data_IF_039836874913
#
_entry.id   IF_039836874913
#
_cell.length_a   1.000
_cell.length_b   1.000
_cell.length_c   1.000
_cell.angle_alpha   90.00
_cell.angle_beta   90.00
_cell.angle_gamma   90.00
#
_symmetry.space_group_name_H-M   'P 1'
#
loop_
_entity.id
_entity.type
_entity.pdbx_description
1 polymer ?
#
# COMPACT_ATOMS: atom_id res chain seq x y z
N UNK A 1 -6.27 -8.93 -15.31
CA UNK A 1 -6.92 -9.06 -13.56
C UNK A 1 -7.06 -7.92 -12.95
N UNK A 2 -8.15 -7.96 -12.18
CA UNK A 2 -8.99 -6.62 -11.31
C UNK A 2 -7.71 -5.80 -10.47
N UNK A 3 -7.87 -5.07 -10.53
CA UNK A 3 -7.04 -3.77 -9.79
C UNK A 3 -7.52 -4.10 -8.13
N UNK A 4 -7.32 -4.54 -7.15
CA UNK A 4 -7.92 -4.68 -6.41
C UNK A 4 -7.47 -3.51 -5.05
N UNK A 5 -7.85 -3.11 -5.41
CA UNK A 5 -8.03 -1.59 -4.22
C UNK A 5 -9.06 -1.67 -3.23
N UNK A 6 -9.91 -2.75 -3.10
CA UNK A 6 -10.51 -3.21 -1.49
C UNK A 6 -10.32 -4.92 -1.77
N UNK A 7 -9.85 -5.34 -0.69
CA UNK A 7 -9.57 -6.31 -0.58
C UNK A 7 -10.41 -6.97 0.76
N UNK A 8 -11.62 -8.09 0.58
CA UNK A 8 -11.94 -9.06 1.87
C UNK A 8 -11.16 -10.23 2.41
N UNK A 9 -10.68 -10.20 3.62
CA UNK A 9 -9.99 -11.28 3.86
C UNK A 9 -10.81 -11.21 5.11
N UNK A 10 -10.96 -13.03 5.81
CA UNK A 10 -11.26 -13.19 7.15
C UNK A 10 -9.67 -13.55 7.81
N UNK A 11 -9.71 -12.86 9.23
CA UNK A 11 -8.45 -13.15 10.20
C UNK A 11 -9.09 -14.28 11.16
N UNK A 12 -8.36 -14.69 11.49
CA UNK A 12 -8.83 -15.79 13.15
C UNK A 12 -7.88 -16.47 13.67
N UNK A 13 -7.93 -15.34 14.59
CA UNK A 13 -7.04 -15.20 15.88
C UNK A 13 -6.38 -16.97 16.52
N UNK A 14 -5.19 -17.24 16.95
CA UNK A 14 -5.37 -18.29 17.80
C UNK A 14 -6.45 -18.35 19.30
N UNK A 15 -6.72 -19.50 19.16
CA UNK A 15 -7.31 -19.98 20.87
C UNK A 15 -6.27 -19.71 21.95
N UNK A 16 -7.00 -19.60 23.38
CA UNK A 16 -5.75 -19.94 24.19
C UNK A 16 -5.84 -21.55 24.69
N UNK A 17 -4.89 -21.89 25.23
CA UNK A 17 -4.60 -23.32 25.61
C UNK A 17 -5.24 -23.63 26.57
N UNK A 18 -5.80 -24.83 26.65
CA UNK A 18 -6.50 -24.84 28.20
C UNK A 18 -5.99 -25.39 29.49
N UNK A 19 -5.94 -25.04 30.33
CA UNK A 19 -5.26 -25.59 31.19
C UNK A 19 -5.47 -26.89 31.88
N UNK A 20 -4.09 -27.46 32.77
CA UNK A 20 -4.34 -28.92 32.96
C UNK A 20 -5.07 -29.33 34.23
N UNK A 21 -5.67 -30.26 34.51
CA UNK A 21 -6.20 -30.39 35.58
C UNK A 21 -5.02 -31.95 36.01
N UNK A 22 -4.11 -31.55 36.81
CA UNK A 22 -2.63 -32.74 37.12
C UNK A 22 -2.37 -32.57 38.78
N UNK A 23 -2.49 -33.82 39.22
CA UNK A 23 -1.83 -33.96 40.46
C UNK A 23 -0.38 -34.43 40.71
N UNK A 24 0.55 -34.17 41.63
CA UNK A 24 1.64 -35.29 41.45
C UNK A 24 1.58 -36.90 42.12
N UNK A 25 2.04 -37.86 41.41
CA UNK A 25 2.23 -38.75 41.91
C UNK A 25 3.94 -39.21 41.93
N UNK A 26 3.66 -39.69 43.08
CA UNK A 26 5.45 -39.81 43.56
C UNK A 26 4.87 -41.55 44.58
N UNK A 27 6.22 -42.09 44.46
CA UNK A 27 5.77 -43.51 45.03
C UNK A 27 5.39 -43.30 46.31
N UNK A 28 5.91 -42.63 47.01
CA UNK A 28 5.37 -42.71 48.55
C UNK A 28 4.83 -41.70 49.07
N UNK A 29 3.91 -40.96 47.88
CA UNK A 29 3.19 -39.90 48.33
C UNK A 29 1.50 -40.11 47.93
N UNK A 30 0.88 -41.11 48.89
CA UNK A 30 -0.80 -41.29 48.05
C UNK A 30 -1.45 -40.20 47.83
N UNK A 31 -1.31 -39.34 48.00
CA UNK A 31 -2.36 -38.06 47.45
C UNK A 31 -1.39 -36.64 47.46
N UNK A 32 -0.66 -36.58 46.16
CA UNK A 32 0.02 -35.30 45.70
C UNK A 32 -1.01 -34.59 45.64
N UNK A 33 -0.17 -33.10 45.30
CA UNK A 33 -0.77 -32.00 45.42
C UNK A 33 -1.13 -32.03 44.04
N UNK A 34 -1.86 -30.34 43.66
CA UNK A 34 -2.28 -30.45 42.48
C UNK A 34 -1.11 -29.47 41.55
N UNK A 35 -1.04 -29.83 40.65
CA UNK A 35 0.62 -29.74 39.83
C UNK A 35 -0.16 -29.64 38.32
N UNK A 36 -1.38 -29.22 37.87
CA UNK A 36 -1.70 -28.37 36.12
C UNK A 36 -1.29 -27.21 36.26
N UNK A 37 0.21 -26.56 35.08
CA UNK A 37 -0.30 -25.53 34.27
C UNK A 37 -0.89 -25.29 33.58
N UNK A 38 -1.40 -23.90 33.64
CA UNK A 38 -2.26 -23.02 33.00
C UNK A 38 -1.97 -23.55 31.30
N UNK A 39 -2.44 -22.91 30.16
CA UNK A 39 -2.52 -23.36 29.18
C UNK A 39 -1.55 -21.64 28.40
N UNK A 40 -0.51 -21.71 27.29
CA UNK A 40 -0.60 -20.46 26.85
C UNK A 40 -1.94 -19.81 26.08
N UNK A 41 -1.41 -18.42 25.75
CA UNK A 41 -2.53 -17.32 24.80
C UNK A 41 -2.25 -17.64 23.68
N UNK A 42 -3.19 -17.81 22.88
CA UNK A 42 -3.19 -17.89 21.42
C UNK A 42 -2.77 -16.78 20.65
N UNK A 43 -1.96 -17.25 19.38
CA UNK A 43 -1.57 -15.47 18.23
C UNK A 43 -2.39 -14.62 18.20
N UNK A 44 -2.21 -13.12 18.13
CA UNK A 44 -3.46 -12.54 17.50
C UNK A 44 -2.56 -11.89 16.24
N UNK A 45 -3.52 -11.27 15.73
CA UNK A 45 -3.18 -10.77 14.21
C UNK A 45 -3.35 -9.20 13.94
N UNK A 46 -2.19 -9.04 13.00
CA UNK A 46 -1.79 -7.45 13.26
C UNK A 46 -1.25 -7.25 11.34
N UNK A 47 -1.78 -6.49 11.31
CA UNK A 47 -1.70 -6.10 10.13
C UNK A 47 -0.56 -4.52 10.33
N UNK A 48 0.41 -5.07 9.09
CA UNK A 48 1.81 -3.91 9.18
C UNK A 48 1.82 -3.29 8.07
N UNK A 49 2.11 -1.85 7.92
CA UNK A 49 2.09 -1.33 6.97
C UNK A 49 3.30 -1.19 6.54
N UNK A 50 3.65 -1.32 4.85
CA UNK A 50 5.08 -1.40 4.58
C UNK A 50 4.73 -0.85 2.95
N UNK A 51 5.83 -0.01 3.15
CA UNK A 51 5.68 1.17 2.28
C UNK A 51 6.66 0.53 0.58
N UNK A 52 7.05 -1.05 0.54
CA UNK A 52 7.52 -1.80 -0.04
C UNK A 52 6.20 -1.81 -0.99
N UNK A 53 5.10 -1.73 -0.60
CA UNK A 53 3.57 -2.43 -0.90
C UNK A 53 3.10 -1.48 -1.65
N UNK A 54 2.56 -1.70 -2.82
CA UNK A 54 1.36 -0.36 -3.55
C UNK A 54 0.24 -0.62 -3.58
N UNK A 55 0.11 -2.04 -3.86
CA UNK A 55 -1.56 -2.47 -3.96
C UNK A 55 -1.82 -3.90 -3.47
N UNK A 56 -3.44 -3.59 -3.10
CA UNK A 56 -3.49 -4.94 -2.65
C UNK A 56 -3.92 -6.40 -3.23
N UNK A 57 -3.45 -6.38 -4.38
CA UNK A 57 -3.40 -7.79 -5.63
C UNK A 57 -3.40 -9.57 -4.38
N UNK A 58 -2.57 -9.67 -3.78
CA UNK A 58 -2.01 -10.33 -3.32
C UNK A 58 -2.64 -10.88 -2.09
N UNK A 59 -3.94 -9.79 -1.61
CA UNK A 59 -5.13 -10.69 -0.84
C UNK A 59 -6.29 -11.16 -1.97
N UNK A 60 -6.55 -11.30 -3.36
CA UNK A 60 -7.26 -11.74 -3.95
C UNK A 60 -6.85 -13.38 -3.44
N UNK A 61 -5.61 -13.59 -3.63
CA UNK A 61 -5.28 -15.49 -3.73
C UNK A 61 -5.53 -15.94 -2.17
N UNK A 62 -4.65 -15.03 -1.10
CA UNK A 62 -4.94 -15.65 0.33
C UNK A 62 -6.21 -14.59 0.95
N UNK A 63 -6.92 -15.23 1.13
CA UNK A 63 -8.09 -14.74 1.82
C UNK A 63 -8.62 -15.00 3.23
N UNK A 64 -7.65 -16.34 3.81
CA UNK A 64 -7.58 -16.33 5.50
C UNK A 64 -6.48 -16.81 5.76
N UNK A 65 -6.40 -15.73 6.84
CA UNK A 65 -5.09 -15.45 7.82
C UNK A 65 -5.50 -16.25 9.18
N UNK A 66 -4.97 -17.47 9.51
CA UNK A 66 -5.30 -17.68 11.00
C UNK A 66 -3.91 -18.08 11.79
N UNK A 67 -4.28 -17.18 12.88
CA UNK A 67 -2.48 -17.77 14.03
C UNK A 67 -2.74 -18.88 14.53
N UNK A 68 -1.73 -19.11 14.89
CA UNK A 68 -1.49 -20.97 15.89
C UNK A 68 -2.11 -20.20 17.03
N UNK A 69 -2.63 -21.81 17.54
CA UNK A 69 -3.30 -21.95 19.33
C UNK A 69 -2.26 -22.12 20.14
N UNK A 70 -2.48 -21.17 21.37
CA UNK A 70 -1.67 -21.51 22.65
C UNK A 70 -1.92 -23.40 22.78
N UNK A 71 -0.70 -23.71 23.31
CA UNK A 71 -0.27 -24.84 23.36
C UNK A 71 -1.26 -25.22 25.45
N UNK A 72 -1.77 -26.14 25.35
CA UNK A 72 -2.59 -26.57 26.40
C UNK A 72 -1.09 -26.89 27.84
N UNK A 73 -1.64 -26.50 28.85
CA UNK A 73 -1.06 -26.83 29.77
C UNK A 73 -0.72 -28.10 30.19
N UNK A 74 0.45 -28.68 31.11
CA UNK A 74 0.86 -29.40 31.43
C UNK A 74 0.68 -30.17 32.40
N UNK A 75 0.74 -31.65 33.28
CA UNK A 75 1.02 -31.86 34.77
C UNK A 75 2.30 -31.07 35.04
N UNK A 76 2.79 -31.40 36.35
CA UNK A 76 4.55 -30.75 37.01
C UNK A 76 4.29 -29.51 36.78
N UNK A 77 3.18 -28.69 36.54
CA UNK A 77 3.52 -27.35 36.95
C UNK A 77 3.80 -26.44 35.81
N UNK A 78 4.21 -27.52 34.27
CA UNK A 78 4.21 -26.95 33.26
C UNK A 78 3.47 -26.06 32.44
N UNK A 79 3.74 -25.11 31.80
CA UNK A 79 2.93 -23.96 31.18
C UNK A 79 2.83 -24.27 29.89
N UNK A 80 1.62 -24.09 28.84
CA UNK A 80 1.84 -23.96 27.76
C UNK A 80 2.64 -23.12 27.02
N UNK A 81 3.31 -23.08 26.20
CA UNK A 81 3.86 -21.94 25.42
C UNK A 81 2.80 -21.01 24.35
N UNK A 82 2.93 -19.66 24.33
CA UNK A 82 1.64 -19.10 23.57
C UNK A 82 1.54 -19.53 21.98
N UNK A 83 1.08 -18.98 21.11
CA UNK A 83 0.88 -18.83 19.69
C UNK A 83 1.80 -18.16 19.68
N UNK A 84 2.01 -18.32 18.29
CA UNK A 84 3.06 -16.87 17.83
C UNK A 84 1.81 -16.44 17.08
N UNK A 85 2.46 -14.85 16.94
CA UNK A 85 1.47 -13.50 16.08
C UNK A 85 1.40 -13.88 15.08
N UNK A 86 0.69 -13.39 13.80
CA UNK A 86 0.65 -13.25 12.29
C UNK A 86 0.78 -11.95 12.35
N UNK A 87 2.02 -11.58 11.31
CA UNK A 87 1.75 -10.25 10.57
C UNK A 87 1.38 -10.36 9.35
N UNK A 88 0.43 -9.26 8.93
CA UNK A 88 0.31 -9.53 7.57
C UNK A 88 0.64 -7.99 7.06
N UNK A 89 1.26 -8.14 6.02
CA UNK A 89 1.96 -6.82 5.32
C UNK A 89 0.78 -5.89 4.32
N UNK A 90 0.11 -4.93 4.57
CA UNK A 90 -0.38 -3.76 3.49
C UNK A 90 0.48 -3.00 3.22
N UNK A 91 0.09 -2.31 2.07
CA UNK A 91 0.21 -1.46 1.53
C UNK A 91 -0.14 0.43 2.62
N UNK A 92 1.01 0.93 3.07
CA UNK A 92 0.62 2.59 3.60
C UNK A 92 -0.49 3.19 2.87
N UNK A 93 -1.09 3.69 4.05
CA UNK A 93 -2.77 4.64 3.37
C UNK A 93 -4.18 3.18 3.16
N UNK A 94 -3.77 2.28 3.76
CA UNK A 94 -4.73 1.09 3.71
C UNK A 94 -5.53 1.31 4.91
N UNK A 95 -7.01 1.56 5.08
CA UNK A 95 -8.30 1.79 5.76
C UNK A 95 -8.63 0.51 6.06
N UNK A 96 -9.04 -0.12 7.46
CA UNK A 96 -9.60 -1.07 7.54
C UNK A 96 -10.86 -1.20 8.55
N UNK A 97 -11.70 -1.32 7.53
CA UNK A 97 -13.14 -1.61 8.39
C UNK A 97 -13.92 -3.33 8.45
N UNK A 98 -14.07 -3.11 9.44
CA UNK A 98 -14.72 -4.69 10.21
C UNK A 98 -16.14 -4.96 9.15
N UNK A 99 -16.07 -5.70 8.16
CA UNK A 99 -17.72 -6.11 7.24
C UNK A 99 -18.66 -6.06 8.23
N UNK A 100 -18.90 -6.63 9.13
CA UNK A 100 -20.06 -7.22 9.94
C UNK A 100 -20.48 -6.27 11.12
N UNK A 101 -19.44 -5.02 11.16
CA UNK A 101 -19.92 -4.06 11.92
C UNK A 101 -20.03 -2.17 11.08
N UNK A 102 -19.56 -2.89 9.75
CA UNK A 102 -19.50 -1.18 9.16
C UNK A 102 -18.24 -0.22 10.02
N UNK A 103 -17.31 -0.63 11.19
CA UNK A 103 -16.52 0.35 11.75
C UNK A 103 -15.41 0.41 11.48
N UNK A 104 -14.61 1.16 11.49
CA UNK A 104 -13.36 1.76 10.93
C UNK A 104 -12.49 1.45 12.25
N UNK A 105 -11.85 0.14 12.12
CA UNK A 105 -10.82 -0.61 13.31
C UNK A 105 -9.47 1.05 12.85
N UNK A 106 -9.42 0.98 11.72
CA UNK A 106 -8.20 2.46 12.17
C UNK A 106 -7.59 2.81 10.56
N UNK A 107 -7.02 3.56 10.81
CA UNK A 107 -5.83 3.46 9.01
C UNK A 107 -4.39 3.23 9.33
N UNK A 108 -3.31 2.61 8.30
CA UNK A 108 -2.35 2.89 8.46
C UNK A 108 -1.33 3.68 7.61
N UNK A 109 -0.99 4.82 8.35
CA UNK A 109 -0.79 6.00 7.66
C UNK A 109 0.64 5.90 7.76
N UNK A 110 1.65 5.62 8.36
CA UNK A 110 3.15 5.36 8.59
C UNK A 110 4.04 3.87 8.50
N UNK A 111 5.08 3.94 7.59
CA UNK A 111 5.57 2.67 7.68
C UNK A 111 6.06 2.20 8.91
N UNK A 112 5.32 0.77 8.72
CA UNK A 112 5.97 0.04 10.11
C UNK A 112 4.95 -0.01 11.41
N UNK A 113 4.04 1.17 10.90
CA UNK A 113 3.04 0.80 11.93
C UNK A 113 2.15 -0.51 11.95
N UNK A 114 1.85 -0.81 13.49
CA UNK A 114 1.30 -2.01 13.52
C UNK A 114 -0.04 -1.77 13.79
N UNK A 115 -0.97 -2.02 13.29
CA UNK A 115 -2.89 -2.06 13.98
C UNK A 115 -2.95 -3.72 14.35
N UNK A 116 -3.21 -4.33 15.64
CA UNK A 116 -4.06 -5.45 15.64
C UNK A 116 -5.72 -5.38 15.44
N UNK A 117 -6.12 -6.67 14.61
CA UNK A 117 -7.25 -6.39 13.88
C UNK A 117 -7.91 -7.60 14.42
N UNK A 118 -7.27 -8.74 15.17
CA UNK A 118 -8.27 -9.68 15.87
C UNK A 118 -7.07 -10.02 17.07
N UNK A 119 -7.92 -10.23 18.25
CA UNK A 119 -6.84 -10.77 19.71
C UNK A 119 -7.08 -11.84 19.56
N UNK A 120 -5.65 -12.42 20.02
CA UNK A 120 -5.86 -13.72 20.56
C UNK A 120 -6.72 -14.23 21.93
N UNK A 121 -6.85 -15.56 22.11
CA UNK A 121 -7.74 -16.12 23.07
C UNK A 121 -6.59 -16.21 24.09
N UNK A 122 -6.85 -15.97 25.61
CA UNK A 122 -6.21 -16.49 26.84
C UNK A 122 -6.18 -17.50 27.23
N UNK A 123 -4.96 -17.99 27.98
CA UNK A 123 -4.67 -19.37 28.15
C UNK A 123 -5.99 -19.92 28.94
N UNK A 124 -6.15 -21.20 29.33
CA UNK A 124 -7.27 -21.35 30.66
C UNK A 124 -5.99 -21.68 31.88
N UNK A 125 -6.75 -21.02 32.86
CA UNK A 125 -6.18 -21.51 34.18
C UNK A 125 -5.83 -23.32 34.34
N UNK A 126 -4.91 -23.22 34.88
CA UNK A 126 -4.75 -24.74 35.65
C UNK A 126 -5.18 -25.07 36.98
N UNK A 127 -5.31 -26.32 37.49
CA UNK A 127 -6.09 -26.48 38.68
C UNK A 127 -5.30 -25.80 40.09
N UNK A 128 -3.96 -25.45 39.76
CA UNK A 128 -3.41 -24.72 40.72
C UNK A 128 -3.87 -23.38 41.04
N UNK A 129 -3.98 -22.73 40.10
CA UNK A 129 -5.05 -21.65 40.91
C UNK A 129 -6.40 -21.57 41.62
N UNK A 130 -6.95 -23.19 41.40
CA UNK A 130 -7.91 -23.01 41.82
C UNK A 130 -7.92 -23.54 43.93
N UNK A 131 -6.26 -23.81 44.15
CA UNK A 131 -5.95 -24.37 45.31
C UNK A 131 -6.56 -23.49 46.32
N UNK A 132 -7.21 -23.49 47.30
CA UNK A 132 -7.37 -22.67 48.87
C UNK A 132 -7.18 -23.71 49.81
N UNK A 133 -7.05 -22.44 50.86
CA UNK A 133 -7.20 -23.18 52.83
C UNK A 133 -8.39 -24.14 52.36
N UNK A 134 -9.90 -24.21 51.93
CA UNK A 134 -10.84 -24.72 51.79
C UNK A 134 -10.83 -25.88 51.48
N UNK A 135 -10.51 -25.72 49.91
CA UNK A 135 -10.46 -26.61 48.86
C UNK A 135 -8.56 -26.92 48.18
N UNK A 136 -7.91 -27.89 49.22
CA UNK A 136 -6.67 -28.27 48.71
C UNK A 136 -6.45 -29.19 47.57
N UNK A 137 -7.48 -29.80 46.33
CA UNK A 137 -7.31 -30.40 46.00
C UNK A 137 -7.91 -30.34 44.82
N UNK A 138 -8.34 -29.46 44.21
CA UNK A 138 -9.40 -29.08 43.30
C UNK A 138 -9.13 -29.90 41.71
N UNK A 139 -9.63 -30.27 41.54
CA UNK A 139 -9.94 -30.89 40.14
C UNK A 139 -10.44 -30.12 39.10
N UNK A 140 -10.29 -28.86 38.81
CA UNK A 140 -11.20 -27.96 37.78
C UNK A 140 -10.25 -27.49 37.48
N UNK A 141 -9.71 -27.21 36.15
CA UNK A 141 -9.30 -26.03 35.21
C UNK A 141 -10.17 -25.56 34.69
N UNK A 142 -9.76 -24.20 33.68
CA UNK A 142 -10.56 -23.56 32.72
C UNK A 142 -10.04 -24.04 31.44
N UNK A 143 -10.70 -24.21 30.61
CA UNK A 143 -10.54 -24.13 29.50
C UNK A 143 -10.06 -22.46 29.07
N UNK A 144 -8.96 -22.36 27.76
CA UNK A 144 -8.76 -21.30 27.06
C UNK A 144 -9.97 -20.78 26.61
N UNK A 145 -9.66 -19.00 26.48
CA UNK A 145 -10.59 -18.20 25.62
C UNK A 145 -10.83 -18.57 24.13
N UNK A 146 -11.74 -18.47 23.22
CA UNK A 146 -11.81 -18.37 22.17
C UNK A 146 -10.87 -17.27 21.41
N UNK A 147 -10.07 -17.13 20.28
CA UNK A 147 -9.67 -15.93 19.98
C UNK A 147 -10.63 -15.19 18.91
N UNK A 148 -10.35 -14.06 18.04
CA UNK A 148 -11.23 -13.25 17.78
C UNK A 148 -11.65 -13.70 16.40
N UNK A 149 -12.62 -13.52 15.34
CA UNK A 149 -12.74 -14.06 14.14
C UNK A 149 -13.42 -12.98 13.65
N UNK A 150 -12.92 -12.44 12.52
CA UNK A 150 -13.46 -11.35 12.07
C UNK A 150 -13.14 -11.13 10.50
N UNK A 151 -14.15 -10.34 10.03
CA UNK A 151 -14.23 -10.47 8.38
C UNK A 151 -13.65 -8.75 8.41
N UNK A 152 -12.51 -8.36 7.70
CA UNK A 152 -12.21 -7.28 7.28
C UNK A 152 -12.28 -7.04 6.33
N UNK A 153 -12.57 -5.89 6.11
CA UNK A 153 -12.55 -5.16 4.15
C UNK A 153 -11.42 -4.34 3.96
N UNK A 154 -10.08 -4.51 3.22
CA UNK A 154 -8.97 -3.32 3.53
C UNK A 154 -9.50 -2.48 2.47
N UNK A 155 -8.85 -1.24 2.27
CA UNK A 155 -9.46 0.01 1.35
C UNK A 155 -8.03 0.93 1.22
N UNK A 156 -7.56 1.05 -0.03
CA UNK A 156 -6.56 2.10 -0.09
C UNK A 156 -6.92 3.07 -0.53
N UNK A 157 -6.53 4.10 0.27
CA UNK A 157 -6.65 5.42 0.17
C UNK A 157 -6.01 6.45 -0.78
N UNK A 158 -4.84 5.64 -1.67
CA UNK A 158 -3.50 6.44 -2.32
C UNK A 158 -4.36 6.12 -3.76
N UNK A 159 -4.32 7.31 -4.47
CA UNK A 159 -4.42 7.34 -6.04
C UNK A 159 -3.39 6.85 -7.00
N UNK A 160 -2.86 7.21 -7.04
CA UNK A 160 -1.45 7.24 -8.13
C UNK A 160 -0.15 7.55 -7.37
N UNK A 161 0.94 7.12 -8.07
CA UNK A 161 2.55 7.33 -7.02
C UNK A 161 3.09 7.80 -8.37
N UNK A 162 2.51 8.18 -9.93
CA UNK A 162 2.72 9.04 -10.98
C UNK A 162 1.66 9.22 -11.54
N UNK A 163 1.85 10.86 -11.72
CA UNK A 163 0.38 11.78 -12.29
C UNK A 163 0.98 11.83 -13.94
N UNK A 164 0.10 11.55 -14.79
CA UNK A 164 0.39 11.69 -16.68
C UNK A 164 -0.28 13.06 -16.64
N UNK A 165 0.44 13.64 -17.06
CA UNK A 165 0.40 15.31 -17.63
C UNK A 165 0.15 15.61 -18.91
N UNK A 166 -0.68 16.31 -19.54
CA UNK A 166 -0.05 16.87 -21.30
C UNK A 166 -1.52 17.08 -21.74
N UNK A 167 -1.58 17.47 -23.30
CA UNK A 167 -2.95 18.12 -24.17
C UNK A 167 -3.96 16.69 -24.43
N UNK A 168 -5.24 17.25 -24.45
CA UNK A 168 -5.52 16.18 -25.44
C UNK A 168 -5.33 15.28 -26.21
N UNK A 169 -5.36 13.92 -26.60
CA UNK A 169 -4.36 13.31 -27.94
C UNK A 169 -2.98 13.27 -27.69
N UNK A 170 -2.36 13.56 -26.89
CA UNK A 170 -0.78 13.74 -26.67
C UNK A 170 -0.13 12.33 -26.17
N UNK A 171 -1.35 11.41 -26.22
CA UNK A 171 -0.82 9.77 -25.99
C UNK A 171 -1.21 9.21 -24.67
N UNK A 172 -1.49 9.98 -23.70
CA UNK A 172 -1.47 9.72 -22.18
C UNK A 172 -2.35 8.35 -21.88
N UNK A 173 -3.52 8.19 -22.27
CA UNK A 173 -4.15 7.31 -22.15
C UNK A 173 -4.16 5.76 -22.75
N UNK A 174 -3.17 6.47 -23.87
CA UNK A 174 -2.72 5.22 -24.79
C UNK A 174 -0.99 4.25 -24.18
N UNK A 175 -0.72 5.68 -23.50
CA UNK A 175 0.75 5.38 -22.62
C UNK A 175 0.54 4.14 -21.49
N UNK A 176 -0.79 4.70 -20.50
CA UNK A 176 -1.04 4.08 -19.62
C UNK A 176 -1.63 2.75 -20.39
N UNK A 177 -2.35 2.40 -21.46
CA UNK A 177 -2.44 1.07 -21.98
C UNK A 177 -1.17 0.35 -22.03
N UNK A 178 -0.21 0.90 -22.78
CA UNK A 178 1.10 0.31 -23.27
C UNK A 178 1.86 -0.32 -21.81
N UNK A 179 1.86 0.68 -20.69
CA UNK A 179 2.79 0.16 -19.61
C UNK A 179 2.20 -0.71 -18.42
N UNK A 180 0.65 -0.72 -18.84
CA UNK A 180 0.08 -1.30 -17.69
C UNK A 180 0.00 -2.78 -17.55
N UNK A 181 0.29 -3.67 -16.28
CA UNK A 181 0.14 -5.13 -16.58
C UNK A 181 -0.96 -5.67 -16.29
N UNK A 182 -1.73 -4.54 -15.93
CA UNK A 182 -3.68 -5.21 -15.90
C UNK A 182 -4.31 -3.84 -16.96
N UNK A 183 -5.24 -5.15 -17.26
CA UNK A 183 -6.04 -3.60 -18.48
C UNK A 183 -6.68 -2.54 -17.82
N UNK A 184 -5.93 -0.86 -18.30
CA UNK A 184 -6.67 -0.18 -17.37
C UNK A 184 -8.24 0.12 -17.19
N UNK A 185 -8.01 0.98 -15.71
CA UNK A 185 -9.85 0.38 -15.13
C UNK A 185 -9.94 2.10 -15.07
N UNK A 186 -11.19 2.30 -15.53
CA UNK A 186 -12.13 3.54 -15.16
C UNK A 186 -12.23 3.38 -13.69
N UNK A 187 -12.12 4.47 -12.90
CA UNK A 187 -12.29 4.13 -11.55
C UNK A 187 -13.51 5.01 -11.11
N UNK A 188 -14.32 5.08 -10.45
CA UNK A 188 -15.54 5.93 -9.10
C UNK A 188 -15.29 6.13 -8.36
N UNK A 189 -14.43 7.12 -8.42
CA UNK A 189 -14.51 7.49 -6.70
C UNK A 189 -15.39 8.55 -6.22
N UNK A 190 -15.68 8.37 -4.95
CA UNK A 190 -16.55 9.12 -4.72
C UNK A 190 -17.05 10.64 -4.93
N UNK A 191 -15.29 11.06 -5.36
CA UNK A 191 -15.27 12.95 -5.21
C UNK A 191 -14.73 13.06 -6.71
N UNK A 192 -14.86 12.08 -7.63
CA UNK A 192 -14.86 12.69 -8.86
C UNK A 192 -16.10 12.55 -9.85
N UNK A 193 -16.24 13.85 -10.97
CA UNK A 193 -16.76 13.73 -11.49
C UNK A 193 -16.88 13.09 -13.04
N UNK A 194 -15.74 13.22 -13.18
CA UNK A 194 -14.43 12.22 -14.33
C UNK A 194 -13.66 11.45 -13.84
N UNK A 195 -14.22 10.27 -14.27
CA UNK A 195 -13.57 8.86 -13.62
C UNK A 195 -11.95 9.47 -14.64
N UNK A 196 -10.80 8.83 -13.61
CA UNK A 196 -9.44 8.94 -13.88
C UNK A 196 -9.03 7.80 -14.61
N UNK A 197 -8.12 7.40 -15.47
CA UNK A 197 -7.49 6.33 -16.22
C UNK A 197 -6.22 5.47 -15.49
N UNK A 198 -6.62 4.60 -14.71
CA UNK A 198 -5.68 3.84 -13.96
C UNK A 198 -5.08 2.58 -14.89
N UNK A 199 -3.49 2.36 -14.00
CA UNK A 199 -3.00 1.28 -14.73
C UNK A 199 -1.70 1.23 -13.64
N UNK A 200 -1.60 -0.33 -13.56
CA UNK A 200 -0.54 -0.50 -12.78
C UNK A 200 0.42 -1.08 -13.75
N UNK A 201 1.83 -0.42 -13.28
CA UNK A 201 2.97 -0.82 -13.99
C UNK A 201 3.60 -1.59 -13.04
N UNK A 202 4.19 -3.03 -13.45
CA UNK A 202 4.76 -4.07 -13.05
C UNK A 202 5.72 -4.15 -13.81
N UNK A 203 7.09 -4.13 -12.48
CA UNK A 203 8.89 -4.23 -13.69
C UNK A 203 9.16 -5.99 -12.83
N UNK A 204 8.50 -5.78 -11.46
CA UNK A 204 9.13 -6.81 -10.71
C UNK A 204 8.65 -7.57 -9.77
N UNK A 205 8.92 -8.69 -9.13
CA UNK A 205 7.79 -9.87 -8.26
C UNK A 205 7.10 -8.25 -7.12
N UNK A 206 8.11 -7.79 -6.55
CA UNK A 206 7.75 -6.92 -5.13
C UNK A 206 7.93 -5.30 -5.86
N UNK A 207 8.38 -5.32 -7.33
CA UNK A 207 7.83 -3.49 -7.55
C UNK A 207 6.79 -3.19 -8.63
N UNK A 208 6.10 -2.93 -8.35
CA UNK A 208 4.76 -1.94 -8.83
C UNK A 208 4.50 -1.09 -8.30
N UNK A 209 3.87 0.14 -9.27
CA UNK A 209 3.52 1.52 -8.92
C UNK A 209 2.34 1.74 -9.72
N UNK A 210 1.47 2.65 -9.47
CA UNK A 210 0.13 3.12 -10.13
C UNK A 210 0.39 4.43 -10.34
N UNK A 211 -0.09 4.25 -11.90
CA UNK A 211 0.19 5.53 -13.00
C UNK A 211 -1.71 6.02 -13.23
N UNK A 212 -1.61 7.66 -12.91
CA UNK A 212 -3.27 7.82 -12.81
C UNK A 212 -2.95 8.96 -14.02
N UNK A 213 -4.02 9.12 -15.40
CA UNK A 213 -4.20 9.77 -15.97
C UNK A 213 -4.66 11.52 -14.89
N UNK A 214 -4.30 12.50 -15.27
CA UNK A 214 -4.82 13.86 -14.40
C UNK A 214 -5.85 14.72 -15.33
N UNK A 215 -6.54 14.03 -15.14
CA UNK A 215 -8.24 14.77 -16.22
C UNK A 215 -8.21 16.16 -15.88
N UNK A 216 -8.31 17.19 -16.85
CA UNK A 216 -9.41 18.26 -16.60
C UNK A 216 -8.62 19.17 -16.36
N UNK A 217 -6.80 19.53 -16.61
CA UNK A 217 -6.53 20.85 -16.68
C UNK A 217 -6.42 21.79 -17.56
N UNK A 218 -7.04 21.19 -18.89
CA UNK A 218 -7.19 22.24 -19.91
C UNK A 218 -8.81 22.02 -19.94
N UNK A 219 -9.49 22.11 -19.24
CA UNK A 219 -11.07 22.21 -19.73
C UNK A 219 -11.29 22.88 -18.85
N UNK A 220 -11.79 24.08 -18.28
CA UNK A 220 -12.71 25.00 -17.60
C UNK A 220 -12.03 24.86 -15.80
N UNK A 221 -10.99 24.57 -15.47
CA UNK A 221 -10.94 24.82 -14.18
C UNK A 221 -11.31 26.39 -13.90
N UNK A 222 -10.59 27.05 -14.68
CA UNK A 222 -10.78 28.45 -13.87
C UNK A 222 -12.69 29.16 -13.47
N UNK A 223 -13.14 28.23 -14.31
CA UNK A 223 -14.76 28.61 -14.84
C UNK A 223 -15.41 27.61 -14.22
N UNK A 224 -15.74 27.90 -12.58
CA UNK A 224 -16.82 28.32 -11.55
C UNK A 224 -17.63 26.50 -11.23
N UNK A 225 -17.14 25.15 -11.29
CA UNK A 225 -17.63 23.99 -10.99
C UNK A 225 -16.12 23.54 -9.77
N UNK A 226 -16.65 23.58 -8.50
CA UNK A 226 -15.63 23.00 -7.47
C UNK A 226 -14.91 21.43 -7.13
N UNK A 227 -15.03 21.16 -8.57
CA UNK A 227 -14.68 19.74 -9.08
C UNK A 227 -13.56 19.39 -9.43
N UNK A 228 -12.63 20.56 -9.86
CA UNK A 228 -11.19 20.22 -9.62
C UNK A 228 -10.34 20.28 -9.02
N UNK A 229 -10.85 21.34 -7.64
CA UNK A 229 -9.55 21.40 -6.68
C UNK A 229 -9.93 20.11 -5.72
N UNK A 230 -10.47 19.15 -5.28
CA UNK A 230 -10.30 18.23 -4.71
C UNK A 230 -10.19 17.27 -5.26
N UNK A 231 -9.85 17.16 -6.98
CA UNK A 231 -9.40 16.06 -7.52
C UNK A 231 -7.74 16.45 -7.68
N UNK A 232 -7.56 17.76 -7.61
CA UNK A 232 -6.12 17.91 -7.81
C UNK A 232 -5.46 17.82 -6.28
N UNK A 233 -5.76 18.04 -5.31
CA UNK A 233 -5.63 17.69 -3.76
C UNK A 233 -5.53 15.91 -3.78
N UNK A 234 -6.02 15.59 -4.61
CA UNK A 234 -5.49 13.92 -4.32
C UNK A 234 -4.31 13.77 -5.30
N UNK A 235 -4.39 14.55 -6.32
CA UNK A 235 -3.40 14.17 -7.35
C UNK A 235 -1.67 14.96 -6.98
N UNK A 236 -2.09 15.73 -6.00
CA UNK A 236 -1.02 16.54 -4.71
C UNK A 236 -0.37 15.29 -3.53
N UNK A 237 -0.72 14.11 -4.21
CA UNK A 237 0.23 12.97 -3.56
C UNK A 237 0.56 12.00 -4.44
N UNK A 238 0.97 12.60 -5.60
CA UNK A 238 1.99 11.93 -7.02
C UNK A 238 3.35 12.16 -6.55
N UNK A 239 4.06 11.49 -6.05
CA UNK A 239 5.44 11.82 -6.35
C UNK A 239 5.97 12.33 -7.19
N UNK A 240 5.72 11.90 -8.62
CA UNK A 240 6.24 11.95 -9.62
C UNK A 240 5.41 12.31 -10.55
N UNK A 241 5.37 13.60 -11.41
CA UNK A 241 4.35 14.05 -12.56
C UNK A 241 5.56 13.45 -13.96
N UNK A 242 4.76 13.25 -14.91
CA UNK A 242 4.96 12.79 -16.45
C UNK A 242 4.32 13.52 -17.35
N UNK A 243 5.35 14.53 -18.10
CA UNK A 243 4.63 15.29 -19.40
C UNK A 243 4.58 15.12 -20.51
N UNK A 244 3.61 14.02 -20.59
CA UNK A 244 3.61 13.86 -21.99
C UNK A 244 2.96 14.40 -22.71
N UNK A 245 4.01 14.79 -24.12
CA UNK A 245 3.80 15.87 -25.44
C UNK A 245 4.15 15.24 -26.69
N UNK A 246 3.31 15.46 -27.24
CA UNK A 246 3.00 14.86 -29.01
C UNK A 246 4.29 15.73 -29.62
N UNK A 247 5.66 15.40 -30.09
CA UNK A 247 6.44 15.65 -31.05
C UNK A 247 5.61 16.25 -32.50
N UNK A 248 4.70 16.25 -32.96
CA UNK A 248 4.10 16.56 -33.97
C UNK A 248 2.39 16.78 -33.90
N UNK A 249 1.88 17.40 -33.07
CA UNK A 249 0.76 17.55 -32.98
C UNK A 249 -0.38 17.84 -34.54
N UNK A 250 -1.05 17.07 -34.31
CA UNK A 250 -2.01 17.07 -36.15
C UNK A 250 -2.66 18.30 -36.44
N UNK A 251 -3.00 18.81 -35.22
CA UNK A 251 -3.57 20.54 -35.77
C UNK A 251 -2.52 21.18 -35.53
N UNK A 252 -1.56 21.27 -35.86
CA UNK A 252 -0.45 21.97 -36.15
C UNK A 252 0.26 23.36 -34.88
N UNK A 253 -0.49 22.93 -33.89
CA UNK A 253 -0.31 23.52 -32.24
C UNK A 253 1.60 23.10 -32.30
N UNK A 254 2.53 24.26 -31.68
CA UNK A 254 3.41 24.08 -31.17
C UNK A 254 3.64 23.36 -29.43
N UNK A 255 4.75 22.21 -29.69
CA UNK A 255 4.55 21.50 -28.33
C UNK A 255 5.11 22.33 -27.42
N UNK A 256 5.79 23.10 -27.67
CA UNK A 256 6.75 23.81 -26.56
C UNK A 256 5.51 25.48 -26.23
N UNK A 257 4.56 25.19 -27.13
CA UNK A 257 3.37 26.21 -26.29
C UNK A 257 2.51 25.52 -25.35
N UNK A 258 2.36 23.74 -26.27
CA UNK A 258 1.44 23.47 -25.15
C UNK A 258 2.07 23.00 -23.71
N UNK A 259 3.11 23.02 -23.51
CA UNK A 259 3.84 22.45 -22.08
C UNK A 259 4.04 23.76 -21.21
N UNK A 260 3.88 24.62 -21.80
CA UNK A 260 4.17 26.22 -21.29
C UNK A 260 2.78 26.29 -20.88
N UNK A 261 1.99 26.45 -21.39
CA UNK A 261 0.28 26.21 -20.83
C UNK A 261 0.22 25.85 -19.69
N UNK A 262 0.54 24.64 -20.04
CA UNK A 262 0.22 23.12 -18.39
C UNK A 262 0.92 23.99 -17.53
N UNK A 263 2.31 24.80 -17.84
CA UNK A 263 2.96 24.93 -16.80
C UNK A 263 2.34 26.14 -15.99
N UNK A 264 1.58 27.37 -16.74
CA UNK A 264 0.91 28.45 -16.32
C UNK A 264 -0.19 27.81 -15.47
N UNK A 265 -0.94 27.24 -15.66
CA UNK A 265 -2.17 26.26 -15.59
C UNK A 265 -2.00 26.08 -14.00
N UNK A 266 -0.19 24.24 -14.22
CA UNK A 266 -0.19 24.44 -12.52
C UNK A 266 0.25 24.84 -11.50
N UNK A 267 1.14 26.28 -12.24
CA UNK A 267 1.09 27.61 -11.04
C UNK A 267 -0.05 27.79 -10.88
N UNK A 268 -1.44 28.19 -11.76
CA UNK A 268 -2.40 29.23 -11.24
C UNK A 268 -2.92 28.68 -9.63
N UNK A 269 -2.61 26.85 -10.00
CA UNK A 269 -3.72 26.05 -9.10
C UNK A 269 -2.62 25.79 -7.37
N UNK A 270 -1.74 25.46 -7.66
CA UNK A 270 -0.60 24.74 -6.22
C UNK A 270 0.41 25.02 -6.53
N UNK A 271 1.24 26.06 -6.02
CA UNK A 271 2.83 25.94 -5.78
C UNK A 271 3.30 24.74 -5.58
N UNK A 272 3.33 23.89 -4.62
CA UNK A 272 3.70 22.49 -4.58
C UNK A 272 3.58 21.36 -5.15
N UNK A 273 2.84 21.85 -6.42
CA UNK A 273 2.80 20.66 -7.90
C UNK A 273 3.72 21.48 -8.54
N UNK A 274 4.47 22.40 -8.71
CA UNK A 274 5.16 23.35 -9.54
C UNK A 274 6.50 22.40 -9.33
N UNK A 275 6.77 23.05 -7.83
CA UNK A 275 8.26 22.27 -7.25
C UNK A 275 8.56 20.78 -7.38
N UNK A 276 7.38 19.96 -7.96
CA UNK A 276 7.44 18.61 -8.47
C UNK A 276 8.81 17.84 -9.59
N UNK A 277 8.99 17.33 -8.75
CA UNK A 277 9.87 16.35 -9.69
C UNK A 277 9.11 15.99 -11.27
N UNK A 278 9.35 16.26 -12.00
CA UNK A 278 8.76 16.26 -13.27
C UNK A 278 9.47 16.17 -14.44
N UNK A 279 9.18 14.61 -15.46
CA UNK A 279 9.82 14.45 -16.75
C UNK A 279 9.29 14.66 -18.08
N UNK A 280 9.90 14.97 -18.84
CA UNK A 280 9.49 15.23 -20.43
C UNK A 280 9.08 13.94 -20.69
N UNK A 281 7.89 13.40 -21.39
CA UNK A 281 7.74 12.25 -22.38
C UNK A 281 7.32 12.89 -23.94
N UNK A 282 8.12 12.77 -24.70
CA UNK A 282 8.46 12.95 -26.49
C UNK A 282 7.54 11.88 -26.51
N UNK A 283 5.87 11.78 -27.05
CA UNK A 283 5.42 10.88 -27.33
C UNK A 283 5.20 10.98 -29.07
N UNK A 284 5.10 9.78 -29.60
CA UNK A 284 4.75 9.44 -30.77
C UNK A 284 5.73 10.07 -31.85
N UNK A 285 6.96 9.01 -31.87
CA UNK A 285 8.36 9.05 -32.45
C UNK A 285 8.12 8.30 -33.75
N UNK A 286 6.79 7.51 -33.52
CA UNK A 286 6.86 6.38 -35.00
C UNK A 286 6.20 7.49 -36.17
N UNK A 287 5.89 8.78 -36.05
CA UNK A 287 5.50 9.33 -37.16
C UNK A 287 7.22 9.77 -37.89
N UNK A 288 7.78 9.73 -37.58
CA UNK A 288 9.31 10.34 -38.04
C UNK A 288 10.01 9.15 -38.51
N UNK A 289 9.96 8.54 -40.06
CA UNK A 289 10.84 7.92 -40.92
C UNK A 289 12.41 7.85 -40.80
N UNK A 290 13.01 8.89 -40.27
CA UNK A 290 14.04 9.44 -40.32
C UNK A 290 14.90 9.57 -38.66
N UNK A 291 15.67 8.97 -38.60
CA UNK A 291 16.16 9.18 -37.13
C UNK A 291 17.22 10.58 -36.36
N UNK A 292 17.39 11.28 -37.79
CA UNK A 292 18.10 12.77 -37.33
C UNK A 292 17.40 13.30 -37.42
N UNK A 293 16.37 13.39 -38.13
CA UNK A 293 15.13 14.35 -38.27
C UNK A 293 14.41 14.21 -36.51
N UNK A 294 13.89 13.13 -35.93
CA UNK A 294 13.41 12.85 -35.05
C UNK A 294 14.21 13.41 -33.70
N UNK A 295 15.23 13.43 -33.79
CA UNK A 295 16.48 13.34 -32.28
C UNK A 295 16.62 15.08 -32.67
N UNK A 296 16.47 15.97 -33.50
CA UNK A 296 16.42 17.12 -34.32
C UNK A 296 15.19 18.06 -33.56
N UNK A 297 13.96 17.07 -33.65
CA UNK A 297 13.10 17.52 -33.39
C UNK A 297 12.74 17.73 -31.77
N UNK A 298 13.41 16.26 -31.35
CA UNK A 298 13.38 16.13 -29.87
C UNK A 298 13.95 17.14 -28.91
N UNK A 299 15.35 17.37 -29.82
CA UNK A 299 16.43 18.21 -29.56
C UNK A 299 15.56 19.84 -29.63
N UNK A 300 15.15 20.81 -30.28
CA UNK A 300 14.76 21.53 -30.47
C UNK A 300 13.77 21.71 -29.22
N UNK A 301 12.98 20.75 -28.70
CA UNK A 301 11.61 21.05 -28.27
C UNK A 301 12.24 21.40 -26.26
N UNK A 302 13.38 20.29 -26.25
CA UNK A 302 14.04 20.23 -25.00
C UNK A 302 14.48 21.66 -25.01
N UNK A 303 15.82 22.42 -25.87
CA UNK A 303 16.20 23.60 -25.64
C UNK A 303 15.64 24.35 -25.98
N UNK A 304 14.36 24.48 -26.55
CA UNK A 304 13.24 25.86 -26.33
C UNK A 304 12.61 26.37 -24.98
N UNK A 305 12.50 24.81 -24.30
CA UNK A 305 11.95 24.66 -23.26
C UNK A 305 12.44 25.16 -21.47
N UNK A 306 13.73 24.92 -22.04
CA UNK A 306 15.17 25.13 -21.48
C UNK A 306 14.91 24.01 -20.31
N UNK A 307 14.75 22.69 -20.83
CA UNK A 307 14.48 21.86 -19.39
C UNK A 307 15.16 21.27 -19.52
N UNK A 308 15.79 20.95 -17.69
CA UNK A 308 16.89 20.40 -17.38
C UNK A 308 16.79 19.29 -16.47
N UNK A 309 15.38 18.91 -16.41
CA UNK A 309 14.68 17.31 -15.62
C UNK A 309 15.32 16.19 -16.94
N UNK A 310 14.98 14.78 -16.70
CA UNK A 310 15.08 13.68 -17.55
C UNK A 310 14.08 14.13 -18.81
N UNK A 311 14.26 13.52 -19.89
CA UNK A 311 13.58 13.52 -21.25
C UNK A 311 13.07 12.46 -21.51
N UNK A 312 12.23 12.00 -21.89
CA UNK A 312 12.25 10.86 -22.86
C UNK A 312 11.68 10.26 -24.10
N UNK A 313 11.92 9.61 -24.74
CA UNK A 313 11.38 9.83 -26.36
C UNK A 313 10.51 8.57 -26.47
N UNK A 314 9.45 8.28 -26.46
CA UNK A 314 8.64 7.08 -26.91
C UNK A 314 7.81 6.98 -27.72
N UNK A 315 7.66 5.71 -28.38
CA UNK A 315 6.18 5.90 -28.66
C UNK A 315 4.87 4.96 -28.17
N UNK A 316 4.00 5.40 -27.63
CA UNK A 316 3.04 4.67 -26.45
C UNK A 316 2.28 3.76 -27.24
N UNK A 317 2.23 3.62 -28.83
CA UNK A 317 1.53 2.92 -29.58
C UNK A 317 2.58 2.12 -30.19
N UNK A 318 3.44 1.72 -30.49
CA UNK A 318 4.25 0.89 -30.72
C UNK A 318 4.82 0.11 -29.56
N UNK A 319 4.72 0.51 -28.70
CA UNK A 319 5.37 -0.17 -27.16
C UNK A 319 6.91 0.34 -27.02
N UNK A 320 7.73 1.41 -27.91
CA UNK A 320 8.86 1.41 -28.10
C UNK A 320 9.42 2.61 -26.49
N UNK A 321 10.37 2.65 -25.91
CA UNK A 321 11.00 3.07 -24.88
C UNK A 321 10.07 3.46 -23.96
N UNK A 322 8.57 2.52 -23.93
CA UNK A 322 7.97 3.11 -22.65
C UNK A 322 8.30 2.20 -21.49
N UNK A 323 9.00 0.95 -21.45
CA UNK A 323 9.67 -0.03 -20.62
C UNK A 323 10.65 0.80 -19.68
N UNK A 324 11.40 1.49 -20.48
CA UNK A 324 12.44 2.28 -20.24
C UNK A 324 12.34 3.63 -19.35
N UNK A 325 11.28 4.11 -19.65
CA UNK A 325 10.75 4.88 -18.85
C UNK A 325 10.34 4.76 -17.50
N UNK A 326 9.24 3.34 -17.69
CA UNK A 326 9.00 2.47 -16.26
C UNK A 326 10.06 2.08 -15.34
N UNK A 327 11.40 1.94 -16.27
CA UNK A 327 12.34 1.24 -15.23
C UNK A 327 12.73 2.55 -14.44
N UNK A 328 13.19 3.30 -15.28
CA UNK A 328 13.92 4.58 -14.49
C UNK A 328 13.26 5.75 -13.92
N UNK A 329 11.14 5.34 -13.44
CA UNK A 329 10.66 5.81 -12.35
C UNK A 329 10.60 4.67 -11.14
N UNK A 330 10.94 3.51 -11.75
CA UNK A 330 11.26 2.71 -10.50
C UNK A 330 12.38 3.12 -9.56
N UNK A 331 13.26 2.90 -10.34
CA UNK A 331 14.96 3.82 -10.06
C UNK A 331 14.70 4.88 -8.91
N UNK A 332 14.04 6.18 -9.47
CA UNK A 332 13.53 7.44 -8.80
C UNK A 332 13.09 6.98 -7.33
N UNK A 333 12.04 6.04 -7.56
CA UNK A 333 11.51 5.98 -6.08
C UNK A 333 11.79 4.82 -5.06
N UNK A 334 12.93 4.18 -5.69
CA UNK A 334 13.63 3.17 -4.68
C UNK A 334 15.16 4.01 -4.27
N UNK A 335 15.76 5.37 -5.09
CA UNK A 335 16.26 5.95 -4.31
C UNK A 335 16.07 7.15 -3.79
N UNK A 336 14.18 7.49 -3.64
CA UNK A 336 13.87 8.46 -2.97
C UNK A 336 13.82 7.43 -1.39
N UNK A 337 12.99 6.25 -1.36
CA UNK A 337 12.69 5.38 -0.68
C UNK A 337 14.11 4.87 0.39
N UNK A 338 15.37 5.03 -0.31
CA UNK A 338 16.30 4.89 0.23
C UNK A 338 16.83 6.26 1.27
N UNK A 339 16.58 7.56 0.44
CA UNK A 339 16.81 8.62 1.16
C UNK A 339 16.48 9.11 2.38
N UNK A 340 14.43 8.55 2.47
CA UNK A 340 13.61 8.51 3.48
C UNK A 340 14.33 8.01 4.35
N UNK A 341 14.62 6.64 4.21
CA UNK A 341 15.13 5.61 5.29
C UNK A 341 16.30 6.00 6.42
N UNK A 342 17.34 6.35 5.17
CA UNK A 342 18.29 7.08 5.74
C UNK A 342 18.29 8.45 6.61
N UNK A 343 17.05 9.18 6.20
CA UNK A 343 16.51 10.32 7.05
C UNK A 343 16.09 9.72 8.67
N UNK A 344 15.05 8.87 8.44
CA UNK A 344 14.35 8.41 9.65
C UNK A 344 15.50 7.37 10.61
N UNK A 345 16.64 6.57 10.19
CA UNK A 345 17.70 6.19 10.93
C UNK A 345 18.08 7.24 11.48
N UNK A 346 18.78 8.47 10.87
CA UNK A 346 19.11 9.55 11.22
C UNK A 346 18.24 10.15 12.66
N UNK A 347 16.95 10.37 12.19
CA UNK A 347 16.04 10.84 13.74
C UNK A 347 15.79 9.98 14.58
N UNK A 348 15.88 8.51 14.66
CA UNK A 348 15.67 7.88 15.41
C UNK A 348 17.20 7.44 16.20
N UNK A 349 18.53 7.95 15.57
CA UNK A 349 19.62 8.07 16.44
C UNK A 349 19.76 8.79 17.03
N UNK A 350 19.24 10.59 17.18
CA UNK A 350 19.23 11.35 17.47
C UNK A 350 18.10 11.65 18.84
N UNK A 351 17.32 10.88 18.52
CA UNK A 351 15.90 10.75 19.35
C UNK A 351 16.78 9.16 20.45
N UNK A 352 17.54 8.35 20.18
CA UNK A 352 18.30 7.44 20.88
C UNK A 352 19.60 8.44 21.81
N UNK A 353 19.71 9.06 21.22
CA UNK A 353 20.82 9.92 21.96
C UNK A 353 20.88 11.21 23.11
N UNK A 354 18.59 11.84 23.16
CA UNK A 354 19.11 11.65 24.02
C UNK A 354 18.85 13.53 24.34
N UNK A 355 19.10 14.44 23.26
CA UNK A 355 19.30 15.85 23.38
C UNK A 355 17.94 16.51 23.31
#
# INVERSE_FOLDING_TARGET
MKFVDEAQIRVTAGSGGNGCASFRREKFIPFGGPDGGDGGDGGSVWLVADEGLNTLVDFRHMRQFKAPRGQNGMGSQMYGKGGEDIEIRVPVGTVVTNVDTDEVIGDLTANGQRLKVAEGGRGGLGNIHFKSSVNRAPRKATPGTPGEVRDIKLELRLLADVGLLGFPNAGKSTFIRAVSAATPRVADYPFTTLHPNLGVVRIGTDQSFVVADIPGIIEGAAEGAGLGIQFLRHVSRTSLLLHVVDIRPIDGSDPVEQVQTIERELASFDTELVDRPRWLVINKMDVFDDEDELEAAANDIVLRLGWTAPSFLISAAGQQGTREVCLQVQQFFDAERAARKLDQEAIDDVRMRGE
#
